data_IF_849193517925
#
_entry.id   IF_849193517925
#
_cell.length_a   1.000
_cell.length_b   1.000
_cell.length_c   1.000
_cell.angle_alpha   90.00
_cell.angle_beta   90.00
_cell.angle_gamma   90.00
#
_symmetry.space_group_name_H-M   'P 1'
#
loop_
_entity.id
_entity.type
_entity.pdbx_description
1 polymer ?
#
# COMPACT_ATOMS: atom_id res chain seq x y z
N UNK A 1 28.90 -12.88 -4.51
CA UNK A 1 28.46 -11.36 -4.59
C UNK A 1 26.55 -11.60 -4.62
N UNK A 2 25.83 -10.89 -3.91
CA UNK A 2 24.20 -11.26 -4.23
C UNK A 2 23.89 -10.73 -5.35
N UNK A 3 22.88 -11.76 -5.22
CA UNK A 3 22.26 -11.88 -6.82
C UNK A 3 21.11 -10.48 -6.65
N UNK A 4 20.82 -9.76 -7.57
CA UNK A 4 19.63 -8.69 -7.95
C UNK A 4 18.58 -9.10 -9.22
N UNK A 5 17.87 -8.25 -9.16
CA UNK A 5 16.85 -8.26 -10.16
C UNK A 5 16.41 -6.58 -10.57
N UNK A 6 16.36 -6.89 -11.81
CA UNK A 6 16.29 -5.45 -12.24
C UNK A 6 14.90 -5.29 -12.53
N UNK A 7 14.05 -3.79 -11.83
CA UNK A 7 13.02 -3.51 -11.99
C UNK A 7 12.99 -2.19 -13.18
N UNK A 8 12.25 -2.24 -14.04
CA UNK A 8 11.99 -0.75 -14.67
C UNK A 8 11.16 0.12 -13.75
N UNK A 9 11.79 0.95 -13.35
CA UNK A 9 10.96 2.27 -13.11
C UNK A 9 11.35 3.37 -14.03
N UNK A 10 9.43 3.39 -13.93
CA UNK A 10 9.34 4.46 -15.48
C UNK A 10 9.97 5.98 -14.62
N UNK A 11 9.61 7.15 -15.84
CA UNK A 11 9.71 8.31 -15.41
C UNK A 11 8.99 9.00 -14.80
N UNK A 12 8.16 8.43 -14.73
CA UNK A 12 6.90 9.34 -14.42
C UNK A 12 5.93 8.30 -13.47
N UNK A 13 4.89 8.34 -12.36
CA UNK A 13 4.13 7.29 -11.54
C UNK A 13 3.18 8.78 -11.24
N UNK A 14 1.95 7.61 -11.32
CA UNK A 14 0.72 9.00 -11.60
C UNK A 14 0.29 7.88 -10.01
N UNK A 15 -0.94 8.36 -9.32
CA UNK A 15 -1.97 8.06 -8.55
C UNK A 15 -3.49 8.46 -9.18
N UNK A 16 -4.49 8.08 -8.61
CA UNK A 16 -5.47 8.01 -8.90
C UNK A 16 -6.30 7.86 -8.09
N UNK A 17 -7.38 8.93 -7.27
CA UNK A 17 -8.33 9.12 -6.73
C UNK A 17 -9.66 9.26 -6.91
N UNK A 18 -10.64 9.27 -6.65
CA UNK A 18 -12.10 9.56 -6.79
C UNK A 18 -13.23 10.28 -5.76
N UNK A 19 -13.53 11.16 -6.66
CA UNK A 19 -14.65 12.07 -6.06
C UNK A 19 -15.64 11.35 -6.52
N UNK A 20 -16.87 10.76 -6.04
CA UNK A 20 -17.93 9.67 -6.63
C UNK A 20 -19.12 10.25 -6.12
N UNK A 21 -20.40 10.37 -6.94
CA UNK A 21 -21.57 10.89 -6.49
C UNK A 21 -21.26 11.94 -6.17
N UNK A 22 -21.01 13.13 -6.67
CA UNK A 22 -21.06 14.56 -6.64
C UNK A 22 -22.66 14.72 -6.61
N UNK A 23 -22.88 15.85 -5.35
CA UNK A 23 -23.76 16.30 -5.73
C UNK A 23 -24.18 17.31 -6.50
N UNK A 24 -23.10 18.22 -6.24
CA UNK A 24 -22.79 19.66 -7.51
C UNK A 24 -21.83 19.21 -8.73
N UNK A 25 -21.81 20.00 -10.05
CA UNK A 25 -21.06 19.84 -10.55
C UNK A 25 -19.56 20.87 -10.36
N UNK A 26 -18.28 20.54 -10.64
CA UNK A 26 -17.29 20.81 -10.27
C UNK A 26 -17.66 22.27 -11.20
N UNK A 27 -17.21 23.77 -10.93
CA UNK A 27 -16.78 24.89 -10.98
C UNK A 27 -15.55 24.80 -12.55
N UNK A 28 -15.41 25.12 -14.15
CA UNK A 28 -14.83 25.50 -14.32
C UNK A 28 -13.15 26.53 -14.00
N UNK A 29 -13.65 27.35 -13.44
CA UNK A 29 -12.86 28.38 -12.49
C UNK A 29 -12.29 27.39 -11.43
N UNK A 30 -12.70 26.44 -10.79
CA UNK A 30 -12.02 25.83 -9.71
C UNK A 30 -11.05 24.42 -10.62
N UNK A 31 -11.68 23.94 -11.20
CA UNK A 31 -10.37 23.47 -11.94
C UNK A 31 -9.19 23.94 -12.39
N UNK A 32 -9.77 25.43 -12.73
CA UNK A 32 -8.19 26.13 -13.23
C UNK A 32 -7.43 26.24 -12.07
N UNK A 33 -8.02 27.11 -11.03
CA UNK A 33 -7.52 27.49 -9.15
C UNK A 33 -6.66 25.89 -8.96
N UNK A 34 -7.25 24.29 -9.06
CA UNK A 34 -6.37 23.55 -8.66
C UNK A 34 -5.04 22.99 -9.29
N UNK A 35 -5.58 23.43 -10.50
CA UNK A 35 -4.22 22.93 -11.53
C UNK A 35 -2.81 24.35 -11.00
N UNK A 36 -2.87 25.57 -10.90
CA UNK A 36 -2.52 26.70 -10.55
C UNK A 36 -1.98 26.14 -9.14
N UNK A 37 -2.19 25.41 -8.30
CA UNK A 37 -1.76 25.59 -6.72
C UNK A 37 -1.11 24.54 -6.51
N UNK A 38 -0.64 23.36 -7.88
CA UNK A 38 0.09 22.42 -7.81
C UNK A 38 1.68 22.52 -7.53
N UNK A 39 2.22 21.46 -6.71
CA UNK A 39 3.24 21.66 -6.97
C UNK A 39 4.19 21.27 -8.03
N UNK A 40 5.82 22.62 -7.81
CA UNK A 40 6.22 22.31 -9.44
C UNK A 40 6.51 20.63 -9.77
N UNK A 41 6.39 20.10 -11.24
CA UNK A 41 6.62 19.08 -11.92
C UNK A 41 5.61 17.91 -11.60
N UNK A 42 4.51 18.83 -10.93
CA UNK A 42 3.12 17.40 -11.17
C UNK A 42 2.03 17.83 -12.35
N UNK A 43 1.65 17.37 -12.88
CA UNK A 43 0.62 17.42 -13.62
C UNK A 43 -0.64 16.78 -13.08
N UNK A 44 -1.93 17.73 -13.33
CA UNK A 44 -3.42 17.34 -12.81
C UNK A 44 -3.94 16.80 -14.44
N UNK A 45 -4.18 15.42 -14.27
CA UNK A 45 -5.90 15.00 -14.76
C UNK A 45 -6.74 15.03 -14.41
N UNK A 46 -7.99 15.41 -14.61
CA UNK A 46 -9.62 15.23 -14.27
C UNK A 46 -10.15 14.75 -15.45
N UNK A 47 -10.67 13.68 -14.85
CA UNK A 47 -11.56 12.89 -16.30
C UNK A 47 -12.92 12.50 -15.19
N UNK A 48 -14.33 12.42 -16.38
CA UNK A 48 -15.50 11.90 -15.52
C UNK A 48 -15.21 10.76 -15.87
N UNK A 49 -16.21 9.95 -15.47
CA UNK A 49 -15.87 8.44 -15.60
C UNK A 49 -17.31 8.27 -14.73
N UNK A 50 -17.99 6.80 -15.30
CA UNK A 50 -19.26 6.53 -14.82
C UNK A 50 -18.93 4.59 -14.15
N UNK A 51 -19.73 4.05 -13.46
CA UNK A 51 -20.35 2.97 -13.25
C UNK A 51 -19.58 2.15 -14.47
N UNK A 52 -19.12 1.75 -15.60
CA UNK A 52 -19.15 1.14 -16.47
C UNK A 52 -17.50 1.24 -16.80
N UNK A 53 -16.43 2.66 -16.30
CA UNK A 53 -15.44 2.87 -15.69
C UNK A 53 -14.75 1.35 -14.93
N UNK A 54 -13.73 0.41 -15.60
CA UNK A 54 -13.06 -0.97 -14.92
C UNK A 54 -12.77 -0.78 -13.42
N UNK A 55 -11.86 0.36 -13.15
CA UNK A 55 -11.31 0.44 -12.11
C UNK A 55 -12.62 1.08 -10.72
N UNK A 56 -13.39 1.72 -10.84
CA UNK A 56 -14.50 1.90 -10.41
C UNK A 56 -15.73 1.08 -10.32
N UNK A 57 -15.96 0.23 -11.19
CA UNK A 57 -16.83 -1.05 -10.73
C UNK A 57 -16.47 -2.42 -10.43
N UNK A 58 -15.19 -2.68 -9.89
CA UNK A 58 -14.40 -3.49 -9.25
C UNK A 58 -14.69 -2.85 -7.75
N UNK A 59 -14.57 -1.86 -7.68
CA UNK A 59 -14.42 -1.21 -6.51
C UNK A 59 -15.70 -1.30 -6.07
N UNK A 60 -16.47 -0.76 -6.98
CA UNK A 60 -18.40 -0.91 -6.11
C UNK A 60 -18.75 -2.57 -5.71
N UNK A 61 -18.21 -3.76 -7.18
CA UNK A 61 -18.48 -4.84 -6.82
C UNK A 61 -17.68 -5.28 -4.98
N UNK A 62 -16.37 -4.60 -5.27
CA UNK A 62 -16.03 -5.11 -3.29
C UNK A 62 -17.10 -4.34 -2.32
N UNK A 63 -17.33 -3.29 -2.47
CA UNK A 63 -17.91 -2.54 -1.78
C UNK A 63 -19.42 -3.17 -1.24
N UNK A 64 -20.19 -3.96 -2.24
CA UNK A 64 -21.13 -4.58 -2.21
C UNK A 64 -21.11 -5.86 -1.56
N UNK A 65 -20.05 -6.28 -1.04
CA UNK A 65 -19.53 -7.37 -0.40
C UNK A 65 -19.66 -7.10 1.07
N UNK A 66 -20.39 -7.48 2.33
CA UNK A 66 -20.51 -7.23 3.33
C UNK A 66 -19.25 -7.64 4.15
N UNK A 67 -18.44 -8.77 4.12
CA UNK A 67 -17.67 -9.59 4.27
C UNK A 67 -16.09 -9.07 3.99
N UNK A 68 -16.07 -8.26 2.83
CA UNK A 68 -14.95 -8.42 1.96
C UNK A 68 -14.80 -6.50 2.64
N UNK A 69 -15.64 -5.54 3.38
CA UNK A 69 -15.57 -4.21 3.62
C UNK A 69 -16.63 -3.96 4.58
N UNK A 70 -16.42 -4.87 5.72
CA UNK A 70 -16.93 -4.47 6.80
C UNK A 70 -17.10 -3.19 7.30
N UNK A 71 -18.49 -2.65 7.82
CA UNK A 71 -18.46 -1.12 7.96
C UNK A 71 -18.91 0.08 6.55
N UNK A 72 -18.97 -0.52 5.57
CA UNK A 72 -19.31 0.23 4.53
C UNK A 72 -20.82 -0.08 4.89
N UNK A 73 -21.96 0.70 4.76
CA UNK A 73 -22.95 0.76 4.32
C UNK A 73 -23.45 0.17 3.34
N UNK A 74 -24.36 -0.87 3.03
CA UNK A 74 -24.43 -1.64 1.43
C UNK A 74 -25.62 -0.86 0.75
N UNK A 75 -25.82 0.77 1.33
CA UNK A 75 -26.22 1.87 0.30
C UNK A 75 -25.47 2.49 -0.72
N UNK A 76 -24.21 2.46 -0.41
CA UNK A 76 -23.03 3.13 -0.94
C UNK A 76 -22.69 2.68 -1.82
N UNK A 77 -22.82 1.61 -2.47
CA UNK A 77 -22.54 0.94 -3.69
C UNK A 77 -23.78 1.05 -4.85
N UNK A 78 -24.66 1.09 -3.74
CA UNK A 78 -26.19 1.51 -5.00
C UNK A 78 -26.24 2.92 -5.22
N UNK A 79 -25.79 3.74 -4.21
CA UNK A 79 -25.75 5.42 -4.61
C UNK A 79 -24.80 5.41 -5.99
N UNK A 80 -23.27 4.69 -5.66
CA UNK A 80 -22.40 4.80 -6.67
C UNK A 80 -22.83 4.56 -8.40
N UNK A 81 -23.78 3.12 -8.53
CA UNK A 81 -24.13 2.76 -9.44
C UNK A 81 -25.22 3.76 -9.82
N UNK A 82 -26.75 5.00 -9.53
CA UNK A 82 -27.17 5.14 -9.54
C UNK A 82 -26.89 6.45 -10.07
N UNK A 83 -25.08 7.04 -9.80
CA UNK A 83 -25.15 7.94 -10.51
C UNK A 83 -24.24 8.13 -11.66
N UNK A 84 -24.67 9.20 -12.86
CA UNK A 84 -23.98 9.33 -14.01
C UNK A 84 -23.02 9.36 -14.20
N UNK A 85 -22.24 10.31 -13.38
CA UNK A 85 -20.73 10.97 -13.32
C UNK A 85 -19.95 10.71 -11.78
N UNK A 86 -18.65 10.29 -12.04
CA UNK A 86 -17.68 10.62 -10.64
C UNK A 86 -16.38 11.55 -11.47
N UNK A 87 -16.31 11.86 -10.36
CA UNK A 87 -14.36 12.97 -11.12
C UNK A 87 -13.46 12.24 -10.33
N UNK A 88 -12.32 11.12 -11.58
CA UNK A 88 -11.12 10.53 -11.25
C UNK A 88 -10.24 12.01 -11.45
N UNK A 89 -9.40 11.97 -10.63
CA UNK A 89 -8.21 12.77 -10.06
C UNK A 89 -7.15 12.24 -9.88
N UNK A 90 -6.19 12.29 -11.15
CA UNK A 90 -4.89 11.85 -11.24
C UNK A 90 -3.42 12.67 -11.35
N UNK A 91 -2.58 12.84 -10.67
CA UNK A 91 -1.56 13.39 -10.03
C UNK A 91 -0.48 12.50 -10.60
N UNK A 92 0.42 13.09 -11.65
CA UNK A 92 1.08 12.06 -12.30
C UNK A 92 2.65 13.02 -11.95
N UNK A 93 3.55 12.67 -11.38
CA UNK A 93 5.23 13.02 -11.27
C UNK A 93 6.29 12.28 -11.40
N UNK A 94 7.55 12.98 -11.91
CA UNK A 94 8.88 11.55 -11.50
C UNK A 94 8.59 10.97 -9.66
N UNK A 95 9.01 9.62 -10.22
CA UNK A 95 9.83 9.14 -8.59
C UNK A 95 10.26 10.12 -7.81
N UNK A 96 10.18 10.09 -6.60
CA UNK A 96 11.39 10.44 -5.84
C UNK A 96 10.60 10.97 -4.44
N UNK A 97 11.86 11.68 -3.50
CA UNK A 97 10.89 12.22 -2.19
C UNK A 97 11.22 13.71 -2.01
N UNK A 98 10.26 13.53 -1.81
CA UNK A 98 9.07 13.86 -1.35
C UNK A 98 8.12 13.12 -2.25
N UNK A 99 7.06 12.10 -2.76
CA UNK A 99 6.57 11.24 -3.51
C UNK A 99 5.09 12.23 -3.54
N UNK A 100 5.38 13.41 -4.17
CA UNK A 100 4.91 14.79 -4.74
C UNK A 100 3.21 14.23 -5.56
N UNK A 101 3.39 13.55 -6.08
CA UNK A 101 1.99 13.06 -7.10
C UNK A 101 1.01 12.67 -5.65
N UNK A 102 1.32 11.91 -5.24
CA UNK A 102 0.70 11.25 -4.06
C UNK A 102 -0.29 12.71 -2.72
N UNK A 103 0.77 13.27 -2.51
CA UNK A 103 0.37 14.42 -1.50
C UNK A 103 -0.51 15.05 -2.16
N UNK A 104 -0.73 15.78 -3.68
CA UNK A 104 -1.24 16.48 -4.69
C UNK A 104 -1.98 15.86 -5.26
N UNK A 105 -2.41 14.49 -5.37
CA UNK A 105 -3.57 13.83 -5.67
C UNK A 105 -4.59 13.63 -4.15
N UNK A 106 -4.05 12.91 -2.92
CA UNK A 106 -4.71 13.51 -2.05
C UNK A 106 -5.76 14.83 -1.85
N UNK A 107 -4.63 15.78 -1.72
CA UNK A 107 -5.36 17.13 -1.63
C UNK A 107 -6.32 17.88 -2.60
N UNK A 108 -5.88 17.14 -3.82
CA UNK A 108 -6.69 17.81 -4.88
C UNK A 108 -8.04 16.81 -5.05
N UNK A 109 -8.43 16.40 -4.70
CA UNK A 109 -9.31 15.03 -4.92
C UNK A 109 -10.23 15.36 -3.94
N UNK A 110 -9.55 15.53 -2.35
CA UNK A 110 -10.20 16.45 -1.09
C UNK A 110 -10.89 17.77 -1.49
N UNK A 111 -10.42 18.47 -2.46
CA UNK A 111 -11.19 19.81 -2.21
C UNK A 111 -11.84 19.56 -3.21
N UNK A 112 -11.97 18.67 -4.57
CA UNK A 112 -13.25 18.09 -5.19
C UNK A 112 -13.99 17.94 -4.64
N UNK A 113 -14.09 17.13 -3.68
CA UNK A 113 -14.96 16.28 -2.98
C UNK A 113 -15.67 17.36 -1.72
N UNK A 114 -14.88 18.55 -1.22
CA UNK A 114 -15.22 19.36 -0.52
C UNK A 114 -16.16 20.48 -1.06
N UNK A 115 -16.18 20.41 -2.41
CA UNK A 115 -16.67 21.58 -3.48
C UNK A 115 -17.84 21.05 -3.91
N UNK A 116 -17.81 19.55 -4.42
CA UNK A 116 -19.13 19.27 -5.06
C UNK A 116 -19.81 18.03 -4.35
N UNK A 117 -19.19 17.87 -2.48
CA UNK A 117 -20.01 17.07 -1.58
C UNK A 117 -20.09 15.54 -2.38
N UNK A 118 -19.44 15.55 -2.86
CA UNK A 118 -18.61 13.67 -3.33
C UNK A 118 -18.02 13.02 -2.25
N UNK A 119 -18.26 11.38 -2.33
CA UNK A 119 -17.32 10.38 -1.66
C UNK A 119 -15.85 10.42 -2.31
N UNK A 120 -15.13 10.40 -1.18
CA UNK A 120 -13.63 9.68 -1.35
C UNK A 120 -14.11 8.14 -1.67
N UNK A 121 -12.96 8.44 -2.50
CA UNK A 121 -12.96 6.66 -3.16
C UNK A 121 -11.05 6.59 -3.48
N UNK A 122 -10.68 5.56 -2.91
CA UNK A 122 -9.39 4.64 -3.79
C UNK A 122 -10.03 3.34 -4.52
N UNK A 123 -9.43 3.64 -5.68
CA UNK A 123 -10.12 2.55 -6.73
C UNK A 123 -8.85 1.40 -6.98
N UNK A 124 -8.15 1.51 -6.23
CA UNK A 124 -7.06 0.51 -6.73
C UNK A 124 -6.92 -0.14 -5.40
N UNK A 125 -7.23 0.57 -4.11
CA UNK A 125 -7.32 -0.38 -2.86
C UNK A 125 -8.86 -0.50 -2.64
N UNK A 126 -9.50 -0.30 -3.68
CA UNK A 126 -11.45 -0.62 -3.66
C UNK A 126 -12.01 -0.16 -2.41
N UNK A 127 -11.40 0.40 -1.81
CA UNK A 127 -11.84 1.58 -0.35
C UNK A 127 -12.13 2.98 -0.29
N UNK A 128 -13.52 3.10 0.47
CA UNK A 128 -14.15 4.17 0.32
C UNK A 128 -13.32 5.47 1.55
N UNK A 129 -13.08 6.01 1.11
CA UNK A 129 -11.50 6.85 2.25
C UNK A 129 -12.70 8.05 3.01
N UNK A 130 -12.17 8.29 4.12
CA UNK A 130 -13.43 9.05 5.52
C UNK A 130 -13.11 10.25 4.63
N UNK A 131 -14.37 11.02 5.54
CA UNK A 131 -14.59 12.58 5.04
C UNK A 131 -13.11 13.46 5.92
N UNK A 132 -12.54 13.59 5.64
CA UNK A 132 -11.62 14.87 5.49
C UNK A 132 -10.07 14.00 5.50
N UNK A 133 -9.81 12.58 4.91
CA UNK A 133 -8.94 11.67 4.93
C UNK A 133 -7.90 12.80 4.65
N UNK A 134 -6.43 12.49 5.71
CA UNK A 134 -5.19 12.82 4.91
C UNK A 134 -4.45 11.11 4.70
N UNK A 135 -3.52 11.10 4.15
CA UNK A 135 -2.47 10.40 3.85
C UNK A 135 -1.51 10.67 5.00
N UNK A 136 -0.88 9.54 6.14
CA UNK A 136 -0.02 10.04 6.79
C UNK A 136 1.26 10.86 6.16
N UNK A 137 1.66 11.86 6.56
CA UNK A 137 2.56 12.48 5.96
C UNK A 137 3.77 11.78 6.75
N UNK A 138 5.11 11.94 5.99
CA UNK A 138 6.69 11.19 7.18
C UNK A 138 7.70 12.11 6.36
N UNK A 139 8.68 12.53 7.30
CA UNK A 139 9.50 13.48 7.08
C UNK A 139 10.61 12.64 6.49
N UNK A 140 10.74 12.03 5.92
CA UNK A 140 11.83 10.78 5.66
C UNK A 140 11.21 9.67 4.39
N UNK A 141 11.86 8.95 3.85
CA UNK A 141 11.40 7.45 3.21
C UNK A 141 11.12 6.58 4.29
N UNK A 142 12.52 6.87 5.22
CA UNK A 142 12.63 5.72 5.97
C UNK A 142 11.56 5.05 7.02
N UNK A 143 10.51 6.56 6.72
CA UNK A 143 9.16 5.59 7.77
C UNK A 143 7.83 6.54 7.17
N UNK A 144 8.39 6.30 6.04
CA UNK A 144 6.93 6.16 4.80
C UNK A 144 6.04 5.53 5.12
N UNK A 145 4.43 5.53 5.48
CA UNK A 145 3.34 4.62 5.45
C UNK A 145 2.62 3.96 4.41
N UNK A 146 3.43 2.89 3.61
CA UNK A 146 2.90 2.73 2.66
C UNK A 146 1.04 2.20 3.00
N UNK A 147 0.86 2.10 3.86
CA UNK A 147 -0.78 0.91 3.77
C UNK A 147 -1.64 2.02 3.59
N UNK A 148 -1.17 3.88 3.38
CA UNK A 148 -1.99 4.38 3.07
C UNK A 148 -2.08 4.50 1.54
N UNK A 149 -1.50 3.95 0.82
CA UNK A 149 -1.70 3.56 -0.58
C UNK A 149 -1.01 2.60 -1.15
N UNK A 150 -1.03 1.07 -0.76
CA UNK A 150 -1.27 0.03 -1.39
C UNK A 150 -2.10 -0.81 -0.21
N UNK A 151 -3.18 -1.81 -1.17
CA UNK A 151 -3.81 -2.31 -0.40
C UNK A 151 -3.07 -3.75 -0.58
N UNK A 152 -3.12 -4.98 0.28
CA UNK A 152 -3.34 -6.33 0.16
C UNK A 152 -4.27 -7.36 0.15
N UNK A 153 -4.73 -7.68 -0.78
CA UNK A 153 -5.94 -8.71 -1.08
C UNK A 153 -5.57 -9.85 -0.74
N UNK A 154 -6.46 -10.53 -0.19
CA UNK A 154 -6.75 -12.01 0.20
C UNK A 154 -7.43 -12.65 -1.10
N UNK A 155 -7.00 -13.87 -2.06
CA UNK A 155 -8.01 -14.50 -3.08
C UNK A 155 -8.01 -15.90 -2.66
N UNK A 156 -8.75 -16.46 -3.04
CA UNK A 156 -8.86 -18.35 -3.04
C UNK A 156 -8.69 -18.56 -4.23
N UNK A 157 -7.27 -19.25 -4.42
CA UNK A 157 -7.35 -19.67 -5.48
C UNK A 157 -8.19 -20.86 -5.58
N UNK A 158 -8.02 -21.35 -7.31
CA UNK A 158 -8.78 -22.82 -7.56
C UNK A 158 -9.18 -24.25 -6.99
N UNK A 159 -7.77 -24.49 -6.49
CA UNK A 159 -7.52 -25.52 -5.58
C UNK A 159 -7.95 -25.16 -3.96
N UNK A 160 -8.73 -24.04 -3.67
CA UNK A 160 -9.08 -23.90 -2.06
C UNK A 160 -7.62 -23.54 -1.39
N UNK A 161 -6.87 -22.96 -1.92
CA UNK A 161 -6.23 -22.53 -1.30
C UNK A 161 -6.10 -20.98 -1.40
N UNK A 162 -4.88 -20.17 -0.28
CA UNK A 162 -4.88 -18.78 -0.62
C UNK A 162 -4.20 -18.07 -1.11
N UNK A 163 -4.21 -17.00 -1.99
CA UNK A 163 -3.38 -15.86 -2.36
C UNK A 163 -3.46 -14.59 -1.44
N UNK A 164 -2.05 -13.83 -1.15
CA UNK A 164 -2.22 -12.35 -0.97
C UNK A 164 -1.35 -11.80 -2.02
N UNK A 165 -1.60 -10.32 -2.42
CA UNK A 165 -1.43 -9.62 -3.71
C UNK A 165 -1.50 -8.20 -2.95
N UNK A 166 -0.13 -7.50 -3.46
CA UNK A 166 -0.62 -6.11 -3.49
C UNK A 166 -0.94 -5.60 -4.63
N UNK A 167 -1.75 -4.55 -4.37
CA UNK A 167 -2.70 -3.49 -5.72
C UNK A 167 -1.87 -2.00 -5.04
N UNK A 168 -1.49 -1.49 -6.05
CA UNK A 168 -1.10 -0.13 -5.36
C UNK A 168 0.53 0.34 -5.78
N UNK A 169 1.15 -0.77 -6.12
CA UNK A 169 2.55 -0.49 -5.75
C UNK A 169 2.81 -0.03 -7.12
N UNK A 170 2.11 0.25 -8.47
CA UNK A 170 2.65 1.52 -9.23
C UNK A 170 2.77 2.32 -9.23
N UNK A 171 2.37 2.96 -7.80
CA UNK A 171 1.91 4.21 -7.70
C UNK A 171 3.62 4.88 -7.63
N UNK A 172 3.91 3.82 -6.88
CA UNK A 172 5.83 3.81 -7.13
C UNK A 172 6.40 3.30 -8.50
N UNK A 173 6.37 2.87 -9.34
CA UNK A 173 6.80 2.30 -10.12
C UNK A 173 7.33 1.45 -9.75
N UNK A 174 6.68 0.55 -9.11
CA UNK A 174 7.35 -1.11 -8.69
C UNK A 174 5.75 -1.97 -9.49
N UNK A 175 6.33 -3.15 -9.18
CA UNK A 175 5.35 -4.48 -9.92
C UNK A 175 4.35 -4.92 -8.36
N UNK A 176 3.27 -5.46 -8.70
CA UNK A 176 2.86 -5.45 -7.63
C UNK A 176 3.29 -6.95 -7.05
N UNK A 177 3.30 -7.05 -5.40
CA UNK A 177 4.12 -8.62 -5.11
C UNK A 177 2.72 -9.81 -5.11
N UNK A 178 3.06 -10.63 -5.01
CA UNK A 178 1.85 -11.88 -4.99
C UNK A 178 2.85 -12.99 -4.29
N UNK A 179 2.02 -13.66 -3.40
CA UNK A 179 2.32 -14.61 -2.94
C UNK A 179 1.06 -15.44 -2.82
N UNK A 180 1.27 -17.02 -3.60
CA UNK A 180 0.45 -18.36 -3.67
C UNK A 180 0.43 -19.74 -2.74
N UNK A 181 -0.66 -20.05 -2.73
CA UNK A 181 -0.14 -21.47 -2.34
C UNK A 181 -0.37 -21.62 -0.78
N UNK A 182 -0.81 -20.87 -0.10
CA UNK A 182 -1.00 -20.67 1.52
C UNK A 182 -2.55 -21.02 1.84
N UNK A 183 -2.18 -21.63 3.69
CA UNK A 183 -3.75 -21.68 3.97
C UNK A 183 -4.05 -20.87 4.98
N UNK A 184 -4.96 -21.01 5.23
CA UNK A 184 -6.03 -20.18 6.01
C UNK A 184 -5.18 -19.44 7.45
N UNK A 185 -4.90 -20.19 8.01
CA UNK A 185 -3.59 -19.98 9.51
C UNK A 185 -2.61 -19.22 8.86
N UNK A 186 -1.94 -19.11 7.39
CA UNK A 186 -1.21 -18.19 7.03
C UNK A 186 -1.38 -17.01 6.72
N UNK A 187 -2.68 -16.67 6.61
CA UNK A 187 -2.96 -15.56 5.94
C UNK A 187 -2.69 -14.36 6.93
N UNK A 188 -2.87 -14.18 8.19
CA UNK A 188 -2.67 -12.79 9.09
C UNK A 188 -1.19 -12.20 8.91
N UNK A 189 -0.28 -13.14 9.52
CA UNK A 189 1.17 -12.80 9.61
C UNK A 189 1.73 -12.69 8.36
N UNK A 190 1.12 -12.96 6.96
CA UNK A 190 1.36 -12.97 4.97
C UNK A 190 0.76 -11.81 4.92
N UNK A 191 -0.62 -10.91 5.38
CA UNK A 191 -0.08 -9.74 5.01
C UNK A 191 0.28 -8.89 5.76
N UNK A 192 1.23 -9.21 7.31
CA UNK A 192 1.87 -8.32 7.53
C UNK A 192 3.36 -8.19 6.45
N UNK A 193 3.58 -9.59 6.55
CA UNK A 193 4.79 -9.55 5.43
C UNK A 193 4.82 -8.85 4.13
N UNK A 194 3.65 -8.75 3.29
CA UNK A 194 3.61 -8.10 2.08
C UNK A 194 3.35 -6.55 2.44
N UNK A 195 3.14 -6.32 3.11
CA UNK A 195 2.66 -4.40 3.51
C UNK A 195 4.27 -4.11 4.27
N UNK A 196 4.82 -4.68 4.80
CA UNK A 196 6.29 -4.79 5.59
C UNK A 196 7.50 -4.68 3.96
N UNK A 197 7.28 -6.07 3.67
CA UNK A 197 8.08 -6.06 2.09
C UNK A 197 7.86 -5.20 1.14
N UNK A 198 6.31 -4.84 0.92
CA UNK A 198 5.99 -3.45 -0.30
C UNK A 198 6.83 -1.94 0.44
N UNK A 199 7.02 -1.81 1.60
CA UNK A 199 7.27 -0.65 2.43
C UNK A 199 8.86 -0.75 2.15
N UNK A 200 9.14 -1.96 2.43
CA UNK A 200 10.67 -2.12 1.86
C UNK A 200 11.46 -1.53 0.35
N UNK A 201 10.62 -1.87 -0.02
CA UNK A 201 10.92 -2.11 -1.65
C UNK A 201 10.29 -0.57 -2.35
N UNK A 202 9.28 0.65 -1.73
CA UNK A 202 9.25 1.31 -1.75
C UNK A 202 9.96 2.49 -1.21
N UNK A 203 10.47 2.54 -0.01
CA UNK A 203 11.24 3.11 0.55
C UNK A 203 12.81 3.16 -0.05
N UNK A 204 13.08 2.21 -0.30
CA UNK A 204 14.48 1.84 -1.40
C UNK A 204 14.54 2.39 -2.84
N UNK A 205 13.17 2.54 -3.42
CA UNK A 205 13.02 3.53 -4.79
C UNK A 205 13.34 5.00 -4.57
N UNK A 206 12.14 4.83 -3.80
CA UNK A 206 12.31 6.94 -3.06
C UNK A 206 13.47 7.14 -2.52
N UNK A 207 14.38 6.19 -1.61
CA UNK A 207 15.75 6.74 -1.61
C UNK A 207 16.45 7.24 -2.63
N UNK A 208 16.56 6.34 -3.90
CA UNK A 208 17.70 5.78 -4.71
C UNK A 208 17.01 7.28 -5.93
N UNK A 209 15.89 7.52 -6.32
CA UNK A 209 15.27 8.18 -7.42
C UNK A 209 15.25 9.42 -6.93
N UNK A 210 15.36 10.01 -5.67
CA UNK A 210 16.09 11.24 -5.31
C UNK A 210 17.79 11.86 -6.58
N UNK A 211 18.23 10.91 -6.05
CA UNK A 211 19.81 10.52 -6.68
C UNK A 211 20.15 10.28 -8.31
N UNK A 212 19.18 9.44 -8.93
CA UNK A 212 19.22 8.95 -10.28
C UNK A 212 18.35 9.54 -11.02
N UNK A 213 19.02 10.36 -12.24
CA UNK A 213 18.05 11.24 -13.22
C UNK A 213 17.24 9.61 -13.98
N UNK A 214 16.04 9.86 -14.04
CA UNK A 214 14.98 9.75 -15.00
C UNK A 214 15.50 8.24 -15.94
N UNK A 215 13.97 7.42 -15.86
CA UNK A 215 14.19 6.21 -16.26
C UNK A 215 15.28 4.93 -15.95
N UNK A 216 15.18 3.98 -15.41
CA UNK A 216 15.88 3.57 -14.58
C UNK A 216 16.12 2.10 -14.47
N UNK A 217 16.91 0.86 -14.68
CA UNK A 217 16.69 -0.40 -14.22
C UNK A 217 17.05 -0.08 -12.65
N UNK A 218 16.67 -0.15 -12.03
CA UNK A 218 16.63 -0.24 -10.42
C UNK A 218 16.84 -1.95 -9.83
N UNK A 219 18.02 -1.87 -9.67
CA UNK A 219 18.73 -3.15 -9.07
C UNK A 219 18.10 -3.85 -7.34
N UNK A 220 17.33 -4.43 -7.51
CA UNK A 220 16.63 -5.00 -5.92
C UNK A 220 17.19 -6.57 -5.38
N UNK A 221 17.91 -6.72 -4.46
CA UNK A 221 18.37 -7.82 -3.93
C UNK A 221 17.54 -9.21 -4.15
N UNK A 222 17.62 -10.11 -4.44
CA UNK A 222 16.67 -11.09 -5.03
C UNK A 222 16.24 -11.37 -3.19
N UNK A 223 17.31 -11.49 -3.13
CA UNK A 223 16.54 -12.06 -1.17
C UNK A 223 16.60 -10.40 -0.32
N UNK A 224 15.74 -10.50 0.70
CA UNK A 224 15.00 -9.15 1.41
C UNK A 224 14.33 -10.07 2.74
N UNK A 225 15.30 -9.27 3.65
CA UNK A 225 14.61 -9.63 4.85
C UNK A 225 13.76 -8.22 5.26
N UNK A 226 12.49 -8.66 6.21
CA UNK A 226 11.46 -7.94 6.42
C UNK A 226 11.78 -8.31 7.96
N UNK A 227 11.96 -7.14 8.88
CA UNK A 227 11.40 -7.20 9.82
C UNK A 227 9.50 -7.16 10.55
N UNK A 228 9.38 -6.67 11.95
CA UNK A 228 8.06 -6.83 12.66
C UNK A 228 8.16 -5.09 12.28
N UNK A 229 9.96 -4.59 12.83
CA UNK A 229 9.93 -2.91 12.35
C UNK A 229 9.46 -2.56 11.23
N UNK A 230 9.68 -3.17 10.02
CA UNK A 230 9.11 -2.66 8.79
C UNK A 230 7.67 -2.86 8.67
N UNK A 231 7.05 -4.27 9.30
CA UNK A 231 5.77 -4.06 9.28
C UNK A 231 5.20 -2.79 9.75
N UNK A 232 5.39 -2.62 11.23
CA UNK A 232 5.20 -1.90 11.85
C UNK A 232 5.03 -0.09 11.07
N UNK A 233 6.22 0.30 10.62
CA UNK A 233 6.46 1.26 10.10
C UNK A 233 5.29 1.56 8.60
N UNK A 234 5.46 0.05 7.82
CA UNK A 234 4.62 0.12 6.67
C UNK A 234 3.10 0.72 7.36
N UNK A 235 2.92 -0.56 8.34
CA UNK A 235 1.09 -0.36 8.74
C UNK A 235 0.69 0.82 9.46
N UNK A 236 1.40 1.28 10.65
CA UNK A 236 1.76 2.55 11.20
C UNK A 236 0.62 3.03 11.07
N UNK A 237 -0.59 2.89 11.92
CA UNK A 237 -1.45 3.85 12.12
C UNK A 237 -1.21 5.05 12.46
N UNK A 238 -1.81 6.40 12.38
CA UNK A 238 -1.35 7.58 13.39
C UNK A 238 -2.22 7.17 14.40
N UNK A 239 -1.58 7.84 15.67
CA UNK A 239 -2.29 8.00 17.13
C UNK A 239 -3.22 8.91 16.58
N UNK A 240 -4.52 8.49 17.15
CA UNK A 240 -5.40 9.40 16.93
C UNK A 240 -4.93 10.49 18.05
N UNK A 241 -6.07 11.73 17.84
CA UNK A 241 -5.91 12.85 18.50
C UNK A 241 -5.80 12.60 19.86
N UNK A 242 -4.31 12.67 20.66
CA UNK A 242 -4.21 11.67 22.08
C UNK A 242 -4.98 11.70 23.56
N UNK A 243 -5.11 10.83 23.71
CA UNK A 243 -6.08 10.47 24.78
C UNK A 243 -5.38 10.81 25.51
N UNK A 244 -5.52 11.94 26.76
CA UNK A 244 -4.34 12.26 27.78
C UNK A 244 -4.35 11.19 28.62
N UNK A 245 -2.51 10.99 28.87
CA UNK A 245 -2.07 9.81 29.61
C UNK A 245 -2.79 9.49 30.96
N UNK A 246 -3.48 8.08 30.88
CA UNK A 246 -4.21 7.44 32.25
C UNK A 246 -2.61 6.69 33.07
N UNK A 247 -2.38 7.04 34.45
CA UNK A 247 -1.69 6.62 34.66
C UNK A 247 -0.79 5.02 34.75
N UNK A 248 0.38 4.82 34.61
CA UNK A 248 1.55 3.91 34.13
C UNK A 248 1.26 2.82 35.52
N UNK A 249 0.86 1.57 35.42
CA UNK A 249 1.24 0.56 36.60
C UNK A 249 2.58 0.45 36.69
N UNK A 250 3.52 0.33 37.60
CA UNK A 250 5.01 -0.13 37.75
C UNK A 250 5.25 -1.48 37.59
N UNK A 251 6.12 -1.62 36.94
CA UNK A 251 7.18 -3.10 37.41
C UNK A 251 7.17 -3.66 35.84
N UNK A 252 8.04 -3.67 35.56
CA UNK A 252 9.03 -4.99 34.80
C UNK A 252 10.10 -5.02 34.17
N UNK A 253 11.60 -5.75 35.47
CA UNK A 253 12.52 -5.45 35.44
C UNK A 253 12.87 -6.54 34.16
N UNK A 254 13.79 -5.91 32.96
CA UNK A 254 15.22 -6.09 31.98
C UNK A 254 15.94 -7.71 33.04
N UNK A 255 16.29 -8.65 32.39
CA UNK A 255 17.49 -9.30 32.04
C UNK A 255 17.84 -9.78 31.13
N UNK A 256 19.15 -9.62 30.92
CA UNK A 256 20.38 -9.86 29.68
C UNK A 256 20.76 -11.54 30.09
N UNK A 257 21.60 -11.40 28.73
CA UNK A 257 21.47 -12.55 27.86
C UNK A 257 22.64 -14.01 28.25
N UNK A 258 22.27 -14.44 27.51
CA UNK A 258 23.33 -15.39 27.50
C UNK A 258 23.45 -17.03 25.80
N UNK A 259 24.52 -16.91 25.48
CA UNK A 259 25.26 -17.32 24.76
C UNK A 259 24.96 -18.50 23.63
N UNK A 260 25.78 -18.03 22.13
CA UNK A 260 25.77 -19.58 21.67
C UNK A 260 25.20 -20.41 20.78
N UNK A 261 24.77 -20.11 19.28
CA UNK A 261 25.78 -20.98 18.09
C UNK A 261 25.08 -20.74 16.68
N UNK A 262 25.96 -20.47 16.29
CA UNK A 262 25.81 -19.91 14.52
C UNK A 262 25.50 -21.20 13.72
N UNK A 263 24.25 -20.95 13.18
CA UNK A 263 23.52 -20.89 12.28
C UNK A 263 23.42 -19.79 11.81
N UNK A 264 23.15 -19.29 10.54
CA UNK A 264 22.49 -17.94 9.81
C UNK A 264 20.65 -17.90 10.92
N UNK A 265 20.51 -17.49 11.92
CA UNK A 265 19.36 -17.50 12.28
C UNK A 265 19.22 -16.21 11.82
N UNK A 266 17.57 -16.30 10.99
CA UNK A 266 17.16 -14.59 11.09
C UNK A 266 16.98 -14.12 12.26
N UNK A 267 17.11 -12.98 13.00
CA UNK A 267 16.58 -12.66 14.05
C UNK A 267 15.45 -12.59 14.31
N UNK A 268 14.88 -13.05 15.81
CA UNK A 268 13.81 -12.73 16.22
C UNK A 268 12.55 -11.67 16.02
N UNK A 269 11.68 -11.92 15.02
CA UNK A 269 10.94 -10.65 14.74
C UNK A 269 11.65 -10.65 12.95
N UNK A 270 12.02 -10.89 12.50
CA UNK A 270 12.28 -11.01 11.11
C UNK A 270 11.82 -12.26 9.84
N UNK A 271 11.68 -12.03 8.61
CA UNK A 271 11.33 -12.98 7.74
C UNK A 271 12.33 -12.53 6.58
N UNK A 272 12.68 -13.75 6.20
CA UNK A 272 13.47 -13.78 4.89
C UNK A 272 12.92 -14.04 3.81
N UNK A 273 12.25 -13.22 2.32
CA UNK A 273 12.26 -13.69 1.38
C UNK A 273 12.78 -13.89 -0.01
N UNK A 274 12.68 -14.70 -0.61
CA UNK A 274 13.28 -14.29 -2.01
C UNK A 274 12.27 -13.82 -3.52
N UNK A 275 12.09 -13.07 -4.09
CA UNK A 275 11.55 -12.23 -5.17
C UNK A 275 12.06 -13.16 -6.50
N UNK A 276 11.30 -13.26 -7.47
CA UNK A 276 11.21 -13.47 -8.95
C UNK A 276 9.98 -12.34 -9.33
N UNK A 277 10.88 -11.87 -10.46
CA UNK A 277 9.96 -11.28 -11.28
C UNK A 277 8.71 -11.80 -12.30
N UNK A 278 8.16 -12.25 -12.59
CA UNK A 278 7.40 -12.61 -13.47
C UNK A 278 7.11 -11.50 -14.22
N UNK A 279 7.44 -11.25 -15.27
CA UNK A 279 7.43 -10.04 -16.18
C UNK A 279 6.23 -10.68 -17.56
N UNK A 280 5.73 -11.96 -17.47
CA UNK A 280 4.45 -11.65 -18.06
C UNK A 280 2.78 -11.57 -17.53
N UNK A 281 3.21 -11.70 -16.01
CA UNK A 281 1.93 -11.27 -15.19
C UNK A 281 2.36 -9.65 -15.12
N UNK A 282 3.71 -9.13 -15.04
CA UNK A 282 4.18 -7.72 -14.47
C UNK A 282 3.68 -7.68 -12.61
N UNK A 283 4.68 -9.06 -11.89
CA UNK A 283 4.68 -9.13 -10.63
C UNK A 283 5.98 -9.46 -10.25
N UNK A 284 6.33 -9.43 -9.28
CA UNK A 284 6.99 -9.47 -8.09
C UNK A 284 6.18 -10.88 -7.20
N UNK A 285 6.64 -12.47 -7.46
CA UNK A 285 6.20 -13.20 -6.63
C UNK A 285 7.45 -13.83 -5.70
N UNK A 286 6.91 -13.49 -4.52
CA UNK A 286 7.62 -14.15 -2.91
C UNK A 286 7.28 -15.44 -3.11
N UNK A 287 8.67 -16.02 -2.58
CA UNK A 287 9.10 -17.42 -3.06
C UNK A 287 10.16 -17.88 -1.51
N UNK A 288 10.39 -18.66 -0.93
CA UNK A 288 11.05 -19.31 -0.06
C UNK A 288 12.70 -18.77 -0.46
N UNK A 289 13.12 -18.11 0.48
CA UNK A 289 14.89 -18.74 0.51
C UNK A 289 15.44 -19.80 -0.48
N UNK A 290 16.91 -19.90 -0.86
CA UNK A 290 17.20 -21.19 -1.67
C UNK A 290 17.49 -22.06 -1.48
N UNK A 291 17.52 -22.32 0.16
CA UNK A 291 18.04 -23.33 1.19
C UNK A 291 16.37 -23.81 1.79
N UNK A 292 15.83 -23.62 1.57
CA UNK A 292 14.35 -23.90 2.79
C UNK A 292 13.07 -24.81 1.92
N UNK A 293 12.73 -25.20 2.87
CA UNK A 293 11.42 -26.30 2.68
C UNK A 293 10.39 -25.55 2.60
N UNK A 294 9.78 -25.20 1.55
CA UNK A 294 8.84 -24.28 1.66
C UNK A 294 7.69 -24.28 2.62
N UNK A 295 7.18 -25.30 2.86
CA UNK A 295 6.07 -25.50 4.06
C UNK A 295 6.46 -25.08 5.13
N UNK A 296 7.62 -25.18 5.87
CA UNK A 296 7.97 -25.05 7.09
C UNK A 296 8.39 -23.89 7.13
N UNK A 297 8.78 -23.19 5.82
CA UNK A 297 8.94 -21.47 5.65
C UNK A 297 7.90 -20.47 5.95
N UNK A 298 6.78 -21.10 4.98
CA UNK A 298 5.59 -20.32 5.10
C UNK A 298 4.87 -20.50 6.43
N UNK A 299 4.56 -21.44 7.50
CA UNK A 299 4.81 -21.66 9.06
C UNK A 299 5.48 -20.66 9.86
N UNK A 300 6.90 -21.04 9.65
CA UNK A 300 7.64 -19.75 10.42
C UNK A 300 7.26 -18.26 10.21
N UNK A 301 7.13 -17.87 8.61
CA UNK A 301 7.18 -16.88 8.29
C UNK A 301 5.76 -16.18 8.64
N UNK A 302 4.58 -16.82 8.93
CA UNK A 302 3.45 -16.43 9.58
C UNK A 302 3.97 -16.09 11.29
N UNK A 303 4.36 -17.33 11.51
CA UNK A 303 4.40 -17.02 13.19
C UNK A 303 5.12 -16.13 13.64
N UNK A 304 6.14 -15.62 12.69
CA UNK A 304 6.80 -14.00 13.03
C UNK A 304 6.83 -13.41 13.02
N UNK A 305 5.66 -12.87 11.98
CA UNK A 305 4.95 -11.82 11.27
C UNK A 305 3.39 -11.79 12.23
N UNK A 306 2.72 -12.95 13.05
CA UNK A 306 2.21 -12.34 13.91
C UNK A 306 2.39 -11.99 15.28
N UNK A 307 3.91 -12.46 15.69
CA UNK A 307 4.53 -11.78 16.84
C UNK A 307 4.31 -10.52 16.89
N UNK A 308 4.59 -9.50 15.84
CA UNK A 308 4.52 -8.39 15.87
C UNK A 308 3.83 -7.27 16.28
N UNK A 309 2.53 -8.17 16.83
CA UNK A 309 1.42 -7.43 17.23
C UNK A 309 1.55 -7.46 18.61
N UNK A 310 2.10 -8.26 19.70
CA UNK A 310 2.03 -7.75 20.94
C UNK A 310 3.28 -7.47 21.78
N UNK A 311 4.25 -6.48 20.41
CA UNK A 311 4.69 -5.22 21.28
C UNK A 311 4.23 -4.45 21.61
N UNK A 312 4.10 -4.06 22.79
CA UNK A 312 2.87 -2.86 23.58
C UNK A 312 3.80 -1.31 22.77
#
# INVERSE_FOLDING_TARGET
MATRIPLSVPASVSATLVAAAPERPLPAEAVAGLREGLPGGVDLRMTEIDGRDPALAETISQLRCPHCTPGVDPLVAVLLEGTDGHLAVTCTAPPGWPPAHLDACAATVERVAEMTGGMLLDTERAVLLPPAWRPRTSPSPEHFPIRDWVGVDVRVDDDGRYGVDTTGMSRFGLPDLRAAGLQEHHIHGWLHLMYGLAGVLVRRVLKDAGVRRRDGVHMVPVEISVSTTDTAIAMASQPGPARPPGPRPPGSRTAGPAGSEVRRAIPPGRATVRLRHDTSAGRLLVLPPANHAEARWRDRTALVMCQGDDAP
#
